data_IF_122846931375
#
_entry.id   IF_122846931375
#
_cell.length_a   1.000
_cell.length_b   1.000
_cell.length_c   1.000
_cell.angle_alpha   90.00
_cell.angle_beta   90.00
_cell.angle_gamma   90.00
#
_symmetry.space_group_name_H-M   'P 1'
#
loop_
_entity.id
_entity.type
_entity.pdbx_description
1 polymer ?
#
# COMPACT_ATOMS: atom_id res chain seq x y z
N UNK A 1 -19.56 -19.27 -38.35
CA UNK A 1 -20.26 -19.02 -37.01
C UNK A 1 -19.33 -19.45 -36.50
N UNK A 2 -18.35 -18.69 -35.59
CA UNK A 2 -17.38 -19.13 -34.43
C UNK A 2 -17.70 -18.26 -33.76
N UNK A 3 -18.61 -19.08 -32.49
CA UNK A 3 -19.24 -18.74 -31.09
C UNK A 3 -17.67 -18.66 -30.49
N UNK A 4 -17.60 -16.95 -30.13
CA UNK A 4 -16.79 -17.07 -29.27
C UNK A 4 -17.19 -17.37 -27.65
N UNK A 5 -16.24 -18.34 -27.18
CA UNK A 5 -16.76 -18.15 -25.61
C UNK A 5 -16.22 -17.26 -25.01
N UNK A 6 -17.05 -16.11 -24.49
CA UNK A 6 -17.02 -15.31 -24.00
C UNK A 6 -16.92 -16.14 -21.87
N UNK A 7 -15.48 -15.98 -22.03
CA UNK A 7 -15.25 -15.98 -20.66
C UNK A 7 -15.68 -14.93 -19.58
N UNK A 8 -17.17 -15.10 -18.93
CA UNK A 8 -17.73 -14.42 -18.57
C UNK A 8 -16.17 -14.09 -16.98
N UNK A 9 -15.97 -12.74 -16.47
CA UNK A 9 -15.23 -12.31 -15.54
C UNK A 9 -16.28 -13.24 -14.42
N UNK A 10 -15.42 -14.53 -13.57
CA UNK A 10 -16.19 -14.85 -12.93
C UNK A 10 -16.39 -13.96 -11.41
N UNK A 11 -15.05 -13.16 -11.41
CA UNK A 11 -14.69 -12.08 -10.28
C UNK A 11 -13.24 -11.10 -10.52
N UNK A 12 -13.42 -9.87 -9.55
CA UNK A 12 -12.66 -9.33 -9.82
C UNK A 12 -11.66 -9.10 -8.42
N UNK A 13 -10.23 -9.04 -7.87
CA UNK A 13 -9.41 -8.66 -7.05
C UNK A 13 -9.53 -7.64 -6.78
N UNK A 14 -9.91 -6.61 -6.34
CA UNK A 14 -9.00 -5.43 -5.75
C UNK A 14 -8.52 -5.82 -4.81
N UNK A 15 -7.13 -4.46 -4.58
CA UNK A 15 -7.06 -3.96 -3.72
C UNK A 15 -6.59 -2.11 -3.69
N UNK A 16 -6.42 -1.31 -2.67
CA UNK A 16 -6.16 -0.11 -2.63
C UNK A 16 -5.18 0.35 -3.93
N UNK A 17 -3.88 0.14 -3.80
CA UNK A 17 -3.28 -0.24 -5.20
C UNK A 17 -3.45 -0.47 -6.31
N UNK A 18 -4.36 -1.64 -6.63
CA UNK A 18 -5.03 -1.62 -8.22
C UNK A 18 -6.22 -0.47 -8.30
N UNK A 19 -6.90 -0.40 -7.51
CA UNK A 19 -7.93 0.90 -7.71
C UNK A 19 -7.29 2.04 -8.17
N UNK A 20 -6.07 2.13 -7.36
CA UNK A 20 -5.08 3.76 -7.68
C UNK A 20 -4.71 3.52 -8.89
N UNK A 21 -3.89 2.18 -9.86
CA UNK A 21 -3.39 2.05 -10.70
C UNK A 21 -4.35 2.51 -11.97
N UNK A 22 -5.56 1.71 -11.68
CA UNK A 22 -6.60 1.82 -13.03
C UNK A 22 -7.23 3.65 -12.85
N UNK A 23 -7.57 4.03 -11.99
CA UNK A 23 -7.85 5.49 -11.44
C UNK A 23 -7.04 6.64 -12.34
N UNK A 24 -5.62 5.89 -12.04
CA UNK A 24 -4.59 7.36 -12.63
C UNK A 24 -4.25 6.84 -14.09
N UNK A 25 -4.50 5.46 -14.47
CA UNK A 25 -4.20 5.46 -15.85
C UNK A 25 -4.67 3.55 -16.06
N UNK A 26 -6.06 3.55 -16.86
CA UNK A 26 -6.14 1.94 -17.28
C UNK A 26 -5.61 1.10 -18.04
N UNK A 27 -4.34 2.08 -18.99
CA UNK A 27 -3.74 0.93 -19.77
C UNK A 27 -2.83 0.57 -18.77
N UNK A 28 -1.84 1.36 -17.75
CA UNK A 28 -1.03 0.57 -17.09
C UNK A 28 -1.45 -0.04 -16.40
N UNK A 29 -2.78 -0.26 -15.62
CA UNK A 29 -3.85 -1.31 -15.14
C UNK A 29 -3.47 -2.50 -15.61
N UNK A 30 -3.50 -2.29 -17.29
CA UNK A 30 -3.71 -3.62 -18.06
C UNK A 30 -2.49 -4.17 -18.35
N UNK A 31 -1.67 -3.56 -18.30
CA UNK A 31 0.27 -3.75 -18.38
C UNK A 31 0.78 -4.65 -16.54
N UNK A 32 0.58 -4.34 -16.01
CA UNK A 32 0.46 -4.88 -14.77
C UNK A 32 -0.21 -5.58 -14.12
N UNK A 33 -1.73 -5.60 -14.13
CA UNK A 33 -2.69 -6.40 -13.80
C UNK A 33 -3.32 -7.29 -14.24
N UNK A 34 -3.46 -7.54 -16.09
CA UNK A 34 -3.78 -8.34 -17.16
C UNK A 34 -2.98 -9.01 -17.56
N UNK A 35 -2.32 -8.56 -18.07
CA UNK A 35 -0.59 -8.79 -18.74
C UNK A 35 0.31 -9.03 -18.47
N UNK A 36 0.39 -8.49 -16.83
CA UNK A 36 1.85 -9.27 -15.93
C UNK A 36 3.25 -8.68 -16.19
N UNK A 37 3.18 -7.35 -17.19
CA UNK A 37 4.52 -7.02 -17.77
C UNK A 37 5.26 -7.55 -16.48
N UNK A 38 6.61 -7.99 -17.09
CA UNK A 38 8.10 -7.84 -15.92
C UNK A 38 7.55 -5.97 -15.94
N UNK A 39 7.92 -5.58 -14.66
CA UNK A 39 8.94 -3.91 -14.24
C UNK A 39 10.14 -4.33 -13.68
N UNK A 40 11.21 -3.59 -14.05
CA UNK A 40 12.31 -3.35 -13.43
C UNK A 40 12.01 -3.22 -11.34
N UNK A 41 13.08 -3.47 -10.37
CA UNK A 41 12.49 -3.34 -9.61
C UNK A 41 12.85 -1.29 -9.20
N UNK A 42 11.85 -1.29 -8.16
CA UNK A 42 12.04 0.74 -7.85
C UNK A 42 12.73 0.35 -6.49
N UNK A 43 13.92 1.29 -6.54
CA UNK A 43 14.82 1.45 -5.28
C UNK A 43 14.34 2.55 -4.51
N UNK A 44 13.40 3.05 -4.84
CA UNK A 44 12.07 3.94 -3.62
C UNK A 44 10.95 3.12 -3.03
N UNK A 45 10.87 2.08 -3.91
CA UNK A 45 9.62 0.97 -3.18
C UNK A 45 10.67 -0.34 -2.66
N UNK A 46 11.62 -0.93 -2.63
CA UNK A 46 12.33 -1.66 -1.69
C UNK A 46 13.12 -1.06 -0.77
N UNK A 47 13.06 0.27 -0.78
CA UNK A 47 13.32 1.18 0.41
C UNK A 47 12.08 1.10 1.36
N UNK A 48 11.12 1.27 0.99
CA UNK A 48 9.91 1.24 1.92
C UNK A 48 9.68 -0.28 2.41
N UNK A 49 9.34 -1.16 1.22
CA UNK A 49 9.67 -2.84 2.04
C UNK A 49 10.85 -2.93 2.92
N UNK A 50 11.94 -2.72 2.93
CA UNK A 50 12.63 -2.77 4.14
C UNK A 50 12.33 -1.87 5.48
N UNK A 51 12.14 -0.67 5.44
CA UNK A 51 11.63 -0.19 6.37
C UNK A 51 10.41 -0.72 6.93
N UNK A 52 9.21 -1.25 6.06
CA UNK A 52 8.04 -1.68 6.77
C UNK A 52 8.56 -3.38 7.71
N UNK A 53 9.39 -4.38 7.59
CA UNK A 53 10.27 -5.14 7.85
C UNK A 53 10.52 -4.46 8.63
N UNK A 54 11.41 -3.87 9.03
CA UNK A 54 12.27 -3.20 10.36
C UNK A 54 10.99 -2.98 11.17
N UNK A 55 10.28 -2.54 10.82
CA UNK A 55 9.09 -1.76 12.38
C UNK A 55 8.31 -3.10 12.08
N UNK A 56 7.83 -3.59 11.48
CA UNK A 56 6.94 -4.65 11.91
C UNK A 56 8.02 -5.89 13.14
N UNK A 57 9.65 -6.13 12.34
CA UNK A 57 10.31 -6.77 13.48
C UNK A 57 10.38 -6.36 14.57
N UNK A 58 10.47 -5.05 14.99
CA UNK A 58 10.41 -4.08 15.80
C UNK A 58 9.81 -4.86 17.17
N UNK A 59 8.72 -4.62 16.83
CA UNK A 59 7.39 -5.24 17.71
C UNK A 59 7.96 -6.74 18.34
N UNK A 60 8.81 -7.31 17.70
CA UNK A 60 8.99 -9.00 18.33
C UNK A 60 9.93 -8.58 19.51
N UNK A 61 10.47 -7.20 19.81
CA UNK A 61 11.28 -6.90 20.95
C UNK A 61 10.77 -6.69 22.09
N UNK A 62 10.91 -6.78 23.02
CA UNK A 62 10.82 -6.46 24.92
C UNK A 62 10.46 -4.72 24.33
N UNK A 63 9.79 -4.53 25.36
CA UNK A 63 9.13 -2.98 24.83
C UNK A 63 10.22 -1.84 24.93
N UNK A 64 10.89 -2.42 26.38
CA UNK A 64 11.97 -1.67 26.67
C UNK A 64 13.59 -1.09 25.35
N UNK A 65 13.37 -2.69 24.22
CA UNK A 65 14.22 -1.97 23.55
C UNK A 65 13.50 -1.88 22.06
N UNK A 66 12.00 -1.30 21.70
CA UNK A 66 12.06 -0.98 20.70
C UNK A 66 12.49 0.56 20.63
N UNK A 67 13.39 1.07 20.20
CA UNK A 67 14.05 2.05 20.17
C UNK A 67 15.19 2.12 18.99
N UNK A 68 15.05 3.58 18.56
CA UNK A 68 15.72 3.81 17.68
C UNK A 68 17.43 3.11 16.89
N UNK A 69 18.03 2.67 18.03
CA UNK A 69 18.85 2.28 18.34
C UNK A 69 19.45 0.33 17.59
N UNK A 70 17.81 -0.05 18.16
CA UNK A 70 17.88 -1.58 17.53
C UNK A 70 17.17 -1.74 16.62
N UNK A 71 15.79 -0.63 16.26
CA UNK A 71 15.54 -0.60 14.65
C UNK A 71 16.79 -0.65 13.51
N UNK A 72 17.69 0.74 14.11
CA UNK A 72 18.92 0.50 12.91
C UNK A 72 19.56 -0.39 12.60
N UNK A 73 19.95 -1.54 14.03
CA UNK A 73 20.80 -2.73 14.18
C UNK A 73 20.07 -3.53 13.23
N UNK A 74 19.40 -3.65 13.19
CA UNK A 74 18.54 -4.51 12.35
C UNK A 74 18.28 -4.74 10.52
N UNK A 75 18.53 -3.13 9.94
CA UNK A 75 18.64 -2.74 8.66
C UNK A 75 19.77 -3.48 7.80
N UNK A 76 20.92 -4.00 7.91
CA UNK A 76 21.79 -4.37 7.26
C UNK A 76 21.58 -5.72 7.11
N UNK A 77 20.74 -6.98 7.97
CA UNK A 77 20.86 -8.41 8.06
C UNK A 77 19.63 -8.22 7.20
N UNK A 78 18.38 -7.34 7.88
CA UNK A 78 17.35 -6.94 6.61
C UNK A 78 17.39 -6.80 5.39
N UNK A 79 18.31 -6.25 4.92
CA UNK A 79 18.46 -5.58 3.49
C UNK A 79 19.52 -6.87 2.49
N UNK A 80 20.37 -7.24 3.60
CA UNK A 80 21.13 -9.03 2.91
C UNK A 80 19.78 -9.82 2.55
N UNK A 81 18.89 -9.82 3.78
CA UNK A 81 17.71 -11.13 3.13
C UNK A 81 16.69 -10.29 2.11
N UNK A 82 16.56 -9.31 1.74
CA UNK A 82 15.92 -8.65 0.75
C UNK A 82 16.83 -9.22 -0.34
N UNK A 83 18.04 -8.65 -0.44
CA UNK A 83 19.05 -8.88 -1.77
C UNK A 83 18.84 -10.68 -1.82
N UNK A 84 19.20 -11.26 -1.17
CA UNK A 84 19.23 -12.92 -1.13
C UNK A 84 17.74 -13.12 -2.29
N UNK A 85 16.81 -12.87 -1.82
CA UNK A 85 15.43 -12.93 -2.00
C UNK A 85 14.98 -12.10 -3.49
N UNK A 86 15.76 -11.40 -3.90
CA UNK A 86 15.94 -10.40 -5.36
C UNK A 86 17.28 -10.01 -5.59
N UNK A 87 18.20 -10.74 -6.31
CA UNK A 87 19.47 -10.72 -5.99
C UNK A 87 19.95 -9.28 -7.37
N UNK A 88 18.98 -9.26 -8.42
CA UNK A 88 18.92 -7.76 -9.15
C UNK A 88 19.54 -6.20 -8.05
N UNK A 89 18.69 -6.95 -6.73
CA UNK A 89 18.81 -5.46 -6.30
C UNK A 89 20.01 -4.70 -5.54
N UNK A 90 21.09 -5.58 -5.77
CA UNK A 90 22.93 -5.82 -5.40
C UNK A 90 23.27 -4.92 -6.20
N UNK A 91 23.15 -4.79 -7.90
CA UNK A 91 23.38 -4.05 -8.99
C UNK A 91 22.86 -2.55 -8.77
N UNK A 92 21.61 -2.23 -8.11
CA UNK A 92 21.00 -1.54 -8.44
C UNK A 92 21.57 -0.57 -7.05
N UNK A 93 22.01 -0.92 -5.84
CA UNK A 93 22.22 -0.05 -4.43
C UNK A 93 23.68 -0.30 -4.54
N UNK A 94 24.36 0.91 -5.85
CA UNK A 94 25.68 1.00 -5.74
C UNK A 94 26.99 1.58 -4.90
N UNK A 95 26.27 2.09 -3.72
CA UNK A 95 26.66 2.08 -2.09
C UNK A 95 25.64 2.00 -1.04
N UNK A 96 25.82 0.95 -1.04
CA UNK A 96 25.17 0.46 0.19
C UNK A 96 25.35 0.98 1.68
N UNK A 97 25.89 1.74 1.99
CA UNK A 97 26.12 2.79 2.86
C UNK A 97 25.51 3.97 2.94
N UNK A 98 25.31 4.54 2.01
CA UNK A 98 24.67 5.78 2.14
C UNK A 98 23.18 5.58 1.53
N UNK A 99 22.77 3.86 0.91
CA UNK A 99 21.50 3.12 0.96
C UNK A 99 21.12 2.71 2.55
N UNK A 100 21.89 2.40 3.13
CA UNK A 100 21.33 1.96 5.09
C UNK A 100 20.94 3.59 5.49
N UNK A 101 22.48 4.46 5.39
CA UNK A 101 22.29 5.87 5.99
C UNK A 101 20.69 6.08 5.96
N UNK A 102 20.32 6.41 4.79
CA UNK A 102 18.74 7.04 4.25
C UNK A 102 17.90 6.21 4.42
N UNK A 103 17.87 4.69 5.14
CA UNK A 103 17.18 4.20 5.93
C UNK A 103 16.78 4.55 7.46
N UNK A 104 18.25 4.92 7.91
CA UNK A 104 18.44 4.82 9.07
C UNK A 104 17.81 6.25 9.26
N UNK A 105 17.71 7.44 8.52
CA UNK A 105 17.03 8.87 8.11
C UNK A 105 15.83 8.41 8.97
N UNK A 106 14.82 7.93 7.57
CA UNK A 106 13.62 7.06 7.98
C UNK A 106 13.15 6.83 9.21
N UNK A 107 14.00 5.55 9.84
CA UNK A 107 13.64 5.00 10.98
C UNK A 107 13.45 6.17 12.39
N UNK A 108 14.61 6.82 11.87
CA UNK A 108 14.95 8.19 12.99
C UNK A 108 13.39 9.00 13.16
N UNK A 109 12.55 9.50 11.75
CA UNK A 109 11.81 10.12 11.52
C UNK A 109 10.62 9.18 12.69
N UNK A 110 10.87 7.92 12.01
CA UNK A 110 9.17 7.05 13.11
C UNK A 110 9.61 7.26 14.40
N UNK A 111 10.47 7.40 14.80
CA UNK A 111 10.53 7.60 16.28
C UNK A 111 10.57 9.22 17.19
N UNK A 112 10.30 10.28 16.03
CA UNK A 112 9.64 11.45 16.18
C UNK A 112 8.31 11.24 16.29
N UNK A 113 7.88 10.04 15.87
CA UNK A 113 6.00 9.87 15.14
C UNK A 113 5.42 9.29 16.79
N UNK A 114 6.30 8.19 17.19
CA UNK A 114 5.24 7.67 18.07
C UNK A 114 6.48 7.28 19.01
N UNK A 115 6.53 6.24 20.24
CA UNK A 115 6.74 5.75 21.29
C UNK A 115 6.85 4.31 21.57
N UNK A 116 7.10 3.41 20.27
CA UNK A 116 6.24 1.90 20.02
C UNK A 116 6.81 1.55 21.67
N UNK A 117 7.34 1.62 22.46
CA UNK A 117 7.92 1.09 23.74
C UNK A 117 6.58 1.69 24.70
N UNK A 118 5.80 2.23 24.26
CA UNK A 118 4.72 2.52 25.19
C UNK A 118 3.61 2.06 24.37
N UNK A 119 3.31 1.38 23.88
CA UNK A 119 2.47 0.54 23.40
C UNK A 119 2.33 -0.93 22.86
N UNK A 120 1.25 -1.90 22.62
CA UNK A 120 1.15 -3.41 21.85
C UNK A 120 1.09 -2.96 20.68
N UNK A 121 1.71 -3.58 19.47
CA UNK A 121 1.02 -3.39 18.43
C UNK A 121 -0.21 -5.24 17.98
N UNK A 122 -1.50 -4.82 18.33
CA UNK A 122 -1.95 -5.98 18.01
C UNK A 122 -1.92 -7.18 17.04
N UNK A 123 -2.00 -6.27 15.73
CA UNK A 123 -1.60 -7.59 14.02
C UNK A 123 -0.67 -6.24 13.85
N UNK A 124 0.03 -7.37 13.21
CA UNK A 124 1.25 -6.36 11.71
C UNK A 124 1.19 -7.31 10.26
N UNK A 125 1.43 -6.29 9.69
CA UNK A 125 1.05 -7.09 8.52
C UNK A 125 -0.08 -7.91 7.89
N UNK A 126 -1.12 -7.81 8.48
CA UNK A 126 -2.44 -8.28 8.65
C UNK A 126 -3.11 -8.25 7.15
N UNK A 127 -3.17 -9.51 6.68
CA UNK A 127 -3.80 -9.40 5.05
C UNK A 127 -5.87 -9.60 5.90
N UNK A 128 -6.52 -8.66 5.11
CA UNK A 128 -7.87 -8.71 5.35
C UNK A 128 -8.13 -8.89 3.76
N UNK A 129 -9.21 -9.71 3.92
CA UNK A 129 -10.25 -9.85 2.55
C UNK A 129 -11.94 -10.23 3.00
N UNK A 130 -12.07 -9.43 2.00
CA UNK A 130 -13.78 -9.84 2.05
C UNK A 130 -14.15 -9.97 0.29
N UNK A 131 -15.41 -10.57 0.06
CA UNK A 131 -16.06 -10.04 -0.39
C UNK A 131 -16.82 -9.02 -0.57
N UNK A 132 -17.11 -8.23 -1.35
CA UNK A 132 -18.07 -7.15 -1.65
C UNK A 132 -19.26 -7.71 -1.73
N UNK A 133 -19.48 -8.25 -3.42
CA UNK A 133 -20.25 -9.09 -4.58
C UNK A 133 -19.70 -10.25 -4.50
N UNK A 134 -20.83 -10.90 -5.11
CA UNK A 134 -20.34 -12.31 -6.08
C UNK A 134 -19.23 -12.39 -7.14
N UNK A 135 -19.47 -10.86 -7.65
CA UNK A 135 -17.91 -10.48 -8.58
C UNK A 135 -16.68 -9.81 -7.90
N UNK A 136 -16.90 -9.30 -6.85
CA UNK A 136 -16.03 -8.32 -6.14
C UNK A 136 -15.29 -8.93 -5.23
N UNK A 137 -13.96 -9.30 -4.97
CA UNK A 137 -13.46 -9.55 -3.82
C UNK A 137 -12.64 -8.45 -3.64
N UNK A 138 -12.18 -7.95 -2.72
CA UNK A 138 -11.20 -6.97 -2.06
C UNK A 138 -10.50 -7.09 -0.91
N UNK A 139 -9.34 -7.36 -0.98
CA UNK A 139 -8.58 -7.28 0.08
C UNK A 139 -7.12 -6.06 0.40
N UNK A 140 -6.24 -6.67 0.76
CA UNK A 140 -5.24 -5.37 1.50
C UNK A 140 -4.24 -6.13 2.49
N UNK A 141 -3.10 -5.78 2.67
CA UNK A 141 -1.98 -5.61 4.22
C UNK A 141 -2.29 -4.35 4.63
N UNK A 142 -2.56 -4.62 6.28
CA UNK A 142 -2.52 -3.18 6.66
C UNK A 142 -1.33 -3.31 7.70
N UNK A 143 0.33 -2.44 7.41
CA UNK A 143 1.26 -2.37 8.19
C UNK A 143 0.96 -2.55 9.41
N UNK A 144 -0.11 -2.00 10.52
CA UNK A 144 -0.42 -2.24 11.68
C UNK A 144 -1.67 -1.87 12.13
N UNK A 145 -2.04 -2.71 13.23
CA UNK A 145 -3.57 -2.53 13.86
C UNK A 145 -3.29 -2.59 15.54
N UNK A 146 -3.76 -1.43 16.34
CA UNK A 146 -3.86 -1.61 17.38
C UNK A 146 -5.27 -1.45 17.91
N UNK A 147 -5.26 -2.61 19.19
CA UNK A 147 -6.68 -2.48 19.50
C UNK A 147 -6.52 -2.22 21.01
N UNK A 148 -6.77 -1.08 21.63
CA UNK A 148 -6.76 -0.80 23.20
C UNK A 148 -7.71 -1.64 23.67
N UNK A 149 -7.41 -1.84 25.26
CA UNK A 149 -8.34 -2.33 26.03
C UNK A 149 -9.75 -2.45 26.52
N UNK A 150 -9.82 -0.56 26.04
CA UNK A 150 -11.32 -0.49 25.77
C UNK A 150 -12.18 -0.96 24.66
N UNK A 151 -11.44 -1.01 23.72
CA UNK A 151 -11.93 -2.31 22.83
C UNK A 151 -11.92 -0.86 20.80
N UNK A 152 -11.17 0.37 21.53
CA UNK A 152 -10.93 1.22 20.44
C UNK A 152 -9.57 0.59 19.16
N UNK A 153 -10.43 0.62 17.71
CA UNK A 153 -8.96 0.61 17.04
C UNK A 153 -8.55 1.50 15.86
N UNK A 154 -7.25 1.41 16.10
CA UNK A 154 -6.24 2.08 15.39
C UNK A 154 -6.22 1.69 13.99
N UNK A 155 -5.72 2.10 13.05
CA UNK A 155 -5.12 1.47 11.97
C UNK A 155 -4.02 2.31 11.50
N UNK A 156 -2.88 1.81 11.44
CA UNK A 156 -1.83 2.57 11.18
C UNK A 156 -0.82 2.30 9.63
N UNK A 157 -0.60 2.99 8.83
CA UNK A 157 0.66 2.85 7.59
C UNK A 157 1.74 3.69 7.29
N UNK A 158 2.11 2.75 7.03
CA UNK A 158 4.04 3.68 6.99
C UNK A 158 4.28 4.62 5.42
N UNK A 159 4.52 5.34 5.41
CA UNK A 159 5.13 6.04 4.05
C UNK A 159 6.27 6.20 4.35
N UNK A 160 7.10 5.90 3.42
CA UNK A 160 8.70 6.03 3.49
C UNK A 160 8.94 7.49 2.64
N UNK A 161 7.92 7.99 2.18
CA UNK A 161 8.05 9.77 1.46
C UNK A 161 7.44 10.57 1.94
N UNK A 162 7.32 11.74 1.67
CA UNK A 162 6.92 12.62 2.34
C UNK A 162 5.68 13.02 1.98
N UNK A 163 4.76 13.58 3.13
CA UNK A 163 3.60 13.84 3.17
C UNK A 163 3.11 14.95 2.35
N UNK A 164 1.92 14.56 1.87
CA UNK A 164 1.39 15.72 0.49
C UNK A 164 0.71 16.44 1.15
N UNK A 165 0.72 18.08 0.02
CA UNK A 165 0.31 19.36 1.03
C UNK A 165 -0.64 19.08 1.10
N UNK A 166 -0.99 20.20 2.25
CA UNK A 166 -2.56 19.97 2.73
C UNK A 166 -3.49 20.13 2.11
N UNK A 167 -4.73 19.48 1.88
CA UNK A 167 -6.15 19.15 1.58
C UNK A 167 -5.59 18.50 0.20
N UNK A 168 -4.45 17.34 -0.16
CA UNK A 168 -3.99 16.42 -0.61
C UNK A 168 -4.20 15.18 -0.81
N UNK A 169 -4.29 15.12 0.89
CA UNK A 169 -4.46 13.76 1.55
C UNK A 169 -5.03 12.51 1.42
N UNK A 170 -6.61 13.30 0.51
CA UNK A 170 -7.53 12.38 0.34
C UNK A 170 -7.30 10.97 -0.06
N UNK A 171 -6.28 11.03 -1.61
CA UNK A 171 -5.68 9.38 -2.19
C UNK A 171 -5.08 8.97 -1.24
N UNK A 172 -4.79 9.55 -0.02
CA UNK A 172 -4.34 8.15 1.12
C UNK A 172 -4.83 7.79 1.92
N UNK A 173 -5.79 8.94 2.62
CA UNK A 173 -6.77 8.72 3.26
C UNK A 173 -8.07 7.56 2.65
N UNK A 174 -8.28 7.33 1.24
CA UNK A 174 -9.09 6.72 0.97
C UNK A 174 -8.92 4.98 1.02
N UNK A 175 -7.28 4.94 0.80
CA UNK A 175 -6.33 3.39 1.26
C UNK A 175 -7.18 3.26 2.30
N UNK A 176 -6.56 3.73 3.71
CA UNK A 176 -6.81 4.14 4.93
C UNK A 176 -8.50 3.72 4.82
N UNK A 177 -9.24 4.14 4.15
CA UNK A 177 -10.55 3.60 4.71
C UNK A 177 -10.83 2.52 3.82
N UNK A 178 -10.46 2.31 2.75
CA UNK A 178 -10.48 0.85 2.17
C UNK A 178 -9.80 -0.24 3.63
N UNK A 179 -8.80 -0.31 3.75
CA UNK A 179 -8.93 -1.07 5.59
C UNK A 179 -10.01 -0.88 6.82
N UNK A 180 -10.25 0.68 6.57
CA UNK A 180 -11.21 0.63 7.61
C UNK A 180 -12.36 -0.51 7.39
N UNK A 181 -13.14 -0.01 6.09
CA UNK A 181 -13.97 -1.37 5.57
C UNK A 181 -13.88 -2.38 5.89
N UNK A 182 -13.00 -2.87 4.91
CA UNK A 182 -12.61 -4.65 4.89
C UNK A 182 -12.46 -4.96 6.91
N UNK A 183 -11.73 -4.22 7.76
CA UNK A 183 -11.66 -4.28 9.21
C UNK A 183 -13.14 -4.16 9.71
N UNK A 184 -14.05 -3.62 9.61
CA UNK A 184 -15.45 -3.19 9.99
C UNK A 184 -16.52 -4.50 9.70
N UNK A 185 -16.13 -4.48 8.01
CA UNK A 185 -16.96 -5.91 7.40
C UNK A 185 -16.68 -7.18 8.18
N UNK A 186 -15.34 -7.52 8.40
CA UNK A 186 -14.96 -8.62 9.22
C UNK A 186 -14.83 -8.92 10.62
N UNK A 187 -15.13 -7.30 11.55
CA UNK A 187 -14.90 -7.70 12.87
C UNK A 187 -16.37 -6.84 13.20
N UNK A 188 -17.29 -6.33 12.43
CA UNK A 188 -17.96 -5.56 13.25
C UNK A 188 -17.96 -4.44 13.87
N UNK A 189 -16.77 -3.83 13.81
CA UNK A 189 -16.02 -2.59 14.17
C UNK A 189 -15.82 -1.48 13.56
N UNK A 190 -15.82 -0.78 14.01
CA UNK A 190 -15.70 0.53 13.23
C UNK A 190 -14.34 1.01 13.92
N UNK A 191 -13.05 1.04 13.44
CA UNK A 191 -11.84 1.89 13.80
C UNK A 191 -11.85 3.60 13.95
N UNK A 192 -11.99 3.66 15.39
CA UNK A 192 -12.32 5.10 15.61
C UNK A 192 -10.81 5.93 15.24
N UNK A 193 -9.62 5.16 14.89
CA UNK A 193 -8.42 6.26 14.09
C UNK A 193 -7.84 5.93 13.32
N UNK A 194 -8.13 6.21 11.72
CA UNK A 194 -7.05 6.04 11.03
C UNK A 194 -5.44 7.24 10.77
N UNK A 195 -4.46 6.44 10.92
CA UNK A 195 -3.09 7.22 11.16
C UNK A 195 -1.86 6.94 9.77
N UNK A 196 -1.82 7.69 9.10
CA UNK A 196 -0.47 7.65 7.96
C UNK A 196 0.87 8.45 8.60
N UNK A 197 1.51 7.49 8.57
CA UNK A 197 2.88 8.24 9.49
C UNK A 197 3.81 8.14 8.02
N UNK A 198 4.47 9.61 7.85
CA UNK A 198 4.91 9.88 6.48
C UNK A 198 5.93 10.15 7.29
N UNK A 199 7.64 9.02 7.00
CA UNK A 199 8.44 8.87 7.24
C UNK A 199 9.58 10.07 6.56
N UNK A 200 9.75 10.50 5.35
CA UNK A 200 10.34 11.49 4.68
C UNK A 200 10.03 12.59 5.08
N UNK A 201 8.86 13.06 6.26
CA UNK A 201 9.35 14.84 6.35
C UNK A 201 8.76 14.40 8.17
N UNK A 202 8.55 13.35 8.83
CA UNK A 202 7.98 13.07 10.20
C UNK A 202 6.67 13.48 10.37
N UNK A 203 5.78 13.26 9.29
CA UNK A 203 4.56 13.96 9.63
C UNK A 203 3.41 12.56 10.12
N UNK A 204 2.91 13.11 10.28
CA UNK A 204 1.08 12.19 10.76
C UNK A 204 -0.08 13.02 9.84
N UNK A 205 -0.77 12.52 9.44
CA UNK A 205 -2.05 12.20 8.87
C UNK A 205 -3.22 11.45 9.65
N UNK A 206 -3.89 12.11 9.90
CA UNK A 206 -5.18 11.54 11.09
C UNK A 206 -6.34 11.62 10.44
N UNK A 207 -7.16 10.21 10.47
CA UNK A 207 -8.81 10.42 10.42
C UNK A 207 -9.52 9.54 10.97
N UNK A 208 -10.96 9.74 11.66
CA UNK A 208 -11.70 9.09 12.19
C UNK A 208 -13.00 9.06 10.75
N UNK A 209 -12.81 7.75 10.47
CA UNK A 209 -13.80 7.42 9.65
C UNK A 209 -15.16 7.73 10.05
N UNK A 210 -16.55 7.99 9.52
CA UNK A 210 -17.87 7.73 9.75
C UNK A 210 -18.57 6.96 9.31
N UNK A 211 -19.48 5.72 9.28
CA UNK A 211 -20.36 5.11 8.95
C UNK A 211 -20.65 5.05 7.26
N UNK A 212 -20.80 6.49 7.17
CA UNK A 212 -21.38 7.23 6.02
C UNK A 212 -20.12 7.31 5.29
N UNK A 213 -19.04 7.38 5.09
CA UNK A 213 -17.57 7.38 4.53
C UNK A 213 -17.46 5.98 4.23
N UNK A 214 -17.42 5.34 5.01
CA UNK A 214 -16.96 3.64 4.88
C UNK A 214 -18.03 3.50 3.66
N UNK A 215 -19.93 3.78 3.96
CA UNK A 215 -20.64 2.98 2.85
C UNK A 215 -20.19 3.46 1.65
N UNK A 216 -19.71 5.43 1.87
CA UNK A 216 -19.35 5.79 0.11
C UNK A 216 -18.23 5.15 -0.43
N UNK A 217 -16.88 4.76 0.45
CA UNK A 217 -15.73 4.34 0.13
C UNK A 217 -16.38 2.64 -1.20
N UNK A 218 -17.05 1.81 -0.23
CA UNK A 218 -17.81 0.83 -0.77
C UNK A 218 -18.65 1.08 -2.29
N UNK A 219 -19.07 2.02 -2.09
CA UNK A 219 -19.82 2.40 -3.46
C UNK A 219 -18.58 2.91 -4.15
N UNK A 220 -18.11 3.47 -4.07
CA UNK A 220 -16.99 4.13 -4.97
C UNK A 220 -16.03 2.90 -5.78
N UNK A 221 -15.78 1.54 -4.64
CA UNK A 221 -15.25 0.45 -5.37
C UNK A 221 -15.64 -0.61 -6.05
N UNK A 222 -16.95 -0.46 -5.83
CA UNK A 222 -18.19 -1.05 -6.46
C UNK A 222 -18.40 -0.17 -8.12
N UNK A 223 -18.42 0.97 -8.05
CA UNK A 223 -18.40 1.29 -9.42
C UNK A 223 -17.20 1.19 -10.14
N UNK A 224 -15.77 1.31 -9.28
CA UNK A 224 -14.30 1.09 -10.03
C UNK A 224 -14.71 -0.36 -10.62
N UNK A 225 -15.13 -1.56 -9.90
CA UNK A 225 -15.29 -2.58 -10.73
C UNK A 225 -15.77 -2.52 -11.55
N UNK A 226 -16.87 -2.31 -11.63
CA UNK A 226 -17.59 -2.41 -12.83
C UNK A 226 -17.16 -1.77 -14.38
N UNK A 227 -16.69 -0.29 -13.94
CA UNK A 227 -15.44 0.09 -14.76
C UNK A 227 -14.57 -1.07 -15.48
N UNK A 228 -13.89 -1.56 -14.27
CA UNK A 228 -12.67 -2.46 -14.54
C UNK A 228 -13.24 -3.77 -15.24
N UNK A 229 -14.35 -4.45 -14.88
CA UNK A 229 -15.04 -5.59 -15.67
C UNK A 229 -15.13 -5.09 -17.07
N UNK A 230 -15.89 -4.04 -17.52
CA UNK A 230 -16.44 -3.24 -18.36
C UNK A 230 -15.11 -2.98 -19.44
N UNK A 231 -14.06 -2.94 -18.90
CA UNK A 231 -12.89 -2.28 -19.55
C UNK A 231 -12.01 -4.20 -19.95
N UNK A 232 -12.31 -4.73 -19.33
CA UNK A 232 -12.04 -6.31 -19.23
C UNK A 232 -13.11 -6.58 -20.42
N UNK A 233 -13.81 -6.81 -20.53
CA UNK A 233 -14.85 -7.12 -21.43
C UNK A 233 -14.72 -6.76 -22.63
N UNK A 234 -14.81 -5.29 -23.30
CA UNK A 234 -14.36 -4.90 -24.20
C UNK A 234 -13.02 -4.38 -24.60
N UNK A 235 -11.93 -5.38 -23.86
CA UNK A 235 -10.54 -5.02 -24.13
C UNK A 235 -10.20 -3.59 -24.47
N UNK A 236 -10.69 -3.03 -23.89
CA UNK A 236 -10.47 -1.48 -24.08
C UNK A 236 -10.23 -0.32 -22.97
N UNK A 237 -8.29 -0.46 -22.68
CA UNK A 237 -7.97 0.55 -21.44
C UNK A 237 -7.12 1.35 -21.80
N UNK A 238 -8.28 2.93 -21.61
CA UNK A 238 -7.44 3.93 -22.73
C UNK A 238 -6.52 4.54 -21.73
N UNK A 239 -5.03 4.98 -22.38
CA UNK A 239 -4.33 5.41 -21.60
C UNK A 239 -4.65 7.15 -21.23
N UNK A 240 -3.91 7.54 -20.02
CA UNK A 240 -4.51 8.63 -19.01
C UNK A 240 -3.21 9.48 -19.47
N UNK A 241 -2.84 10.34 -20.25
CA UNK A 241 -1.67 10.57 -20.11
C UNK A 241 -1.34 11.40 -19.31
N UNK A 242 -0.22 11.95 -18.24
CA UNK A 242 -0.30 12.19 -16.62
C UNK A 242 1.27 12.97 -16.76
N UNK A 243 1.79 13.98 -15.90
CA UNK A 243 3.26 13.80 -15.75
C UNK A 243 3.74 12.65 -15.05
N UNK A 244 3.00 11.06 -14.71
CA UNK A 244 3.48 9.75 -14.21
C UNK A 244 3.83 9.46 -15.50
N UNK A 245 3.76 9.57 -16.44
CA UNK A 245 4.21 8.93 -17.89
C UNK A 245 5.76 8.99 -18.03
N UNK A 246 6.05 10.40 -16.98
CA UNK A 246 7.63 10.65 -17.42
C UNK A 246 8.70 9.63 -16.44
N UNK A 247 7.97 8.79 -15.78
CA UNK A 247 8.18 7.82 -14.89
C UNK A 247 7.51 6.36 -15.44
N UNK A 248 7.03 6.38 -16.15
CA UNK A 248 6.40 5.44 -16.47
C UNK A 248 6.91 4.19 -16.82
N UNK A 249 7.33 2.80 -17.00
CA UNK A 249 8.14 1.78 -17.69
C UNK A 249 7.49 1.40 -19.04
N UNK A 250 6.16 1.33 -19.07
CA UNK A 250 5.90 1.22 -20.31
C UNK A 250 5.63 2.46 -21.28
N UNK A 251 6.06 3.28 -21.14
CA UNK A 251 6.15 4.48 -22.43
C UNK A 251 6.26 4.15 -23.65
N UNK A 252 7.61 3.06 -24.25
CA UNK A 252 8.09 3.00 -25.18
C UNK A 252 7.02 2.22 -25.72
N UNK A 253 6.08 1.12 -25.27
CA UNK A 253 5.03 0.58 -25.86
C UNK A 253 3.68 1.11 -25.38
N UNK A 254 3.37 2.58 -24.96
CA UNK A 254 2.23 3.06 -24.97
C UNK A 254 1.65 3.67 -25.94
N UNK A 255 0.14 3.35 -25.96
CA UNK A 255 -0.51 3.91 -27.35
C UNK A 255 -0.56 5.38 -27.08
N UNK A 256 -0.37 5.81 -25.60
CA UNK A 256 -0.57 7.39 -25.75
C UNK A 256 1.10 8.30 -26.35
N UNK A 257 2.08 7.62 -26.38
CA UNK A 257 3.19 7.75 -26.89
C UNK A 257 3.65 7.04 -28.12
N UNK A 258 3.38 6.46 -28.93
CA UNK A 258 3.50 5.81 -30.36
C UNK A 258 2.09 5.80 -30.86
#
# INVERSE_FOLDING_TARGET
>A
MRGGIVTSVTSIRLSPSRVSEFNNCPQLYKYRVIELLPEPPSIDAERGTLIHTILEDLFDLPAEERNHQSATAMAPSRWRDQIEAKPELASLVLNEKEWLDRVEALLKNYFLLEKPESFEATHREMHLEQDLTTEVYLHGYVDRIDVAPTGEVRIVDYKSGKSPKPGWEEKALFQLRVYALLYWRLHGVIPTLLVLHYLGDARTVKSSPKVAELISTEKKLLAIADEIIEAIEKDHFPPKASKLCDWCFFKSICPAHN
#
